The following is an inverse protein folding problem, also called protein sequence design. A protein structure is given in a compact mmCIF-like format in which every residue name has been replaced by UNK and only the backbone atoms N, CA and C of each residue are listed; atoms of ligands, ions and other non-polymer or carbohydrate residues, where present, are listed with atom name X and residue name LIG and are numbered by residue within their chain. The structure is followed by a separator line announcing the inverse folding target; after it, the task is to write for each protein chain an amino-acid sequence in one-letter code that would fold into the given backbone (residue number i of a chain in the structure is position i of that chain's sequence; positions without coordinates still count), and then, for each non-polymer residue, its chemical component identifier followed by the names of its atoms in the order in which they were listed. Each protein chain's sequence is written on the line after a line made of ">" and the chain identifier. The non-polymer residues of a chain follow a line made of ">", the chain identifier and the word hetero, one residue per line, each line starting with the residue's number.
data_IF_781120600084
#
_entry.id   IF_781120600084
#
_cell.length_a   1.000
_cell.length_b   1.000
_cell.length_c   1.000
_cell.angle_alpha   90.00
_cell.angle_beta   90.00
_cell.angle_gamma   90.00
#
_symmetry.space_group_name_H-M   'P 1'
#
loop_
_entity.id
_entity.type
_entity.pdbx_description
1 polymer ?
#
# COMPACT_ATOMS: atom_id res chain seq x y z
N UNK A 1 -5.06 -28.86 44.93
CA UNK A 1 -5.52 -28.87 43.54
C UNK A 1 -5.57 -27.92 42.57
N UNK A 2 -6.28 -26.84 43.27
CA UNK A 2 -6.96 -25.87 42.43
C UNK A 2 -6.05 -24.78 41.97
N UNK A 3 -4.77 -24.62 42.63
CA UNK A 3 -3.39 -23.53 42.74
C UNK A 3 -2.95 -23.55 41.49
N UNK A 4 -2.66 -24.72 41.00
CA UNK A 4 -1.61 -25.07 39.75
C UNK A 4 -2.18 -25.47 38.84
N UNK A 5 -3.42 -25.64 38.59
CA UNK A 5 -4.31 -25.81 37.18
C UNK A 5 -4.31 -23.88 36.66
N UNK A 6 -4.89 -22.94 37.88
CA UNK A 6 -4.67 -21.87 37.74
C UNK A 6 -3.67 -21.32 37.05
N UNK A 7 -2.46 -21.54 37.46
CA UNK A 7 -0.88 -20.77 37.48
C UNK A 7 -0.55 -21.33 35.89
N UNK A 8 -0.58 -22.51 35.40
CA UNK A 8 -0.39 -23.51 34.31
C UNK A 8 -1.20 -22.39 32.97
N UNK A 9 -2.45 -22.16 33.44
CA UNK A 9 -3.61 -21.50 32.66
C UNK A 9 -2.78 -20.46 32.18
N UNK A 10 -2.46 -19.44 33.17
CA UNK A 10 -1.84 -18.14 33.33
C UNK A 10 -0.57 -17.91 32.74
N UNK A 11 0.64 -18.51 32.80
CA UNK A 11 1.60 -18.98 32.33
C UNK A 11 1.59 -19.36 30.76
N UNK A 12 0.52 -20.13 30.48
CA UNK A 12 0.40 -20.82 28.60
C UNK A 12 -0.22 -19.35 28.09
N UNK A 13 -0.98 -18.65 28.86
CA UNK A 13 -1.66 -17.48 28.17
C UNK A 13 -0.66 -16.54 27.66
N UNK A 14 0.18 -16.19 28.81
CA UNK A 14 1.06 -14.50 28.55
C UNK A 14 2.10 -15.23 28.19
N UNK A 15 2.61 -16.22 27.62
CA UNK A 15 3.64 -16.58 26.92
C UNK A 15 3.19 -16.99 26.03
N UNK A 16 2.27 -17.25 25.24
CA UNK A 16 1.20 -17.11 23.97
C UNK A 16 1.48 -15.59 23.20
N UNK A 17 1.03 -14.61 24.13
CA UNK A 17 0.69 -13.22 24.04
C UNK A 17 2.35 -12.52 24.20
N UNK A 18 3.16 -12.73 24.81
CA UNK A 18 4.43 -12.72 24.30
C UNK A 18 5.18 -12.71 23.28
N UNK A 19 4.99 -13.90 22.64
CA UNK A 19 5.72 -14.76 21.76
C UNK A 19 4.74 -14.08 20.15
N UNK A 20 3.29 -13.73 20.33
CA UNK A 20 2.75 -12.92 18.83
C UNK A 20 3.29 -11.73 19.38
N UNK A 21 3.54 -10.88 20.70
CA UNK A 21 3.88 -9.63 20.39
C UNK A 21 5.38 -9.41 19.71
N UNK A 22 6.29 -10.35 20.26
CA UNK A 22 8.23 -10.19 19.34
C UNK A 22 7.61 -10.68 18.11
N UNK A 23 6.66 -11.22 17.78
CA UNK A 23 6.47 -11.38 16.41
C UNK A 23 5.67 -10.72 15.41
N UNK A 24 5.17 -9.77 16.31
CA UNK A 24 4.76 -8.53 15.54
C UNK A 24 5.88 -7.44 15.13
N UNK A 25 5.98 -7.68 13.64
CA UNK A 25 6.82 -6.05 12.76
C UNK A 25 6.26 -5.39 12.57
N UNK A 26 5.73 -4.24 13.57
CA UNK A 26 4.78 -3.24 12.52
C UNK A 26 5.47 -2.14 11.75
N UNK A 27 7.08 -2.57 11.58
CA UNK A 27 7.76 -1.61 10.34
C UNK A 27 7.51 -2.67 9.11
N UNK A 28 7.76 -3.69 9.30
CA UNK A 28 7.27 -4.66 7.81
C UNK A 28 5.85 -4.63 7.57
N UNK A 29 5.18 -4.41 8.42
CA UNK A 29 3.68 -4.35 8.31
C UNK A 29 3.20 -2.81 7.44
N UNK A 30 4.06 -1.87 7.89
CA UNK A 30 3.90 -0.66 7.20
C UNK A 30 4.54 -0.38 5.97
N UNK A 31 5.68 -1.02 5.91
CA UNK A 31 6.45 -1.23 4.59
C UNK A 31 5.83 -2.08 3.44
N UNK A 32 4.98 -3.02 3.65
CA UNK A 32 3.93 -3.94 2.67
C UNK A 32 2.84 -2.81 2.83
N UNK A 33 2.41 -2.00 3.86
CA UNK A 33 1.45 -1.40 3.41
C UNK A 33 1.46 -0.32 2.44
N UNK A 34 2.62 0.38 2.51
CA UNK A 34 3.12 1.20 1.97
C UNK A 34 3.17 0.67 0.18
N UNK A 35 4.03 -0.26 0.12
CA UNK A 35 4.03 -1.31 -1.40
C UNK A 35 2.69 -1.31 -2.19
N UNK A 36 1.23 -2.17 -1.40
CA UNK A 36 0.54 -2.43 -1.74
C UNK A 36 -0.05 -0.89 -2.36
N UNK A 37 -0.31 -0.07 -1.21
CA UNK A 37 -0.75 1.41 -1.83
C UNK A 37 -0.44 2.07 -2.73
N UNK A 38 1.14 1.71 -3.23
CA UNK A 38 1.98 2.59 -4.32
C UNK A 38 1.56 1.54 -5.84
N UNK A 39 1.24 0.10 -5.20
CA UNK A 39 0.77 -0.58 -6.25
C UNK A 39 -0.75 -0.24 -7.04
N UNK A 40 -1.34 0.17 -6.23
CA UNK A 40 -2.75 0.48 -6.45
C UNK A 40 -3.01 1.82 -6.51
N UNK A 41 -2.32 2.97 -6.42
CA UNK A 41 -1.69 3.97 -6.60
C UNK A 41 -1.60 3.94 -8.32
N UNK A 42 -0.36 3.72 -8.70
CA UNK A 42 -0.02 3.38 -10.10
C UNK A 42 -1.31 2.87 -10.80
N UNK A 43 -1.49 2.06 -10.77
CA UNK A 43 -3.30 1.16 -11.53
C UNK A 43 -4.16 2.18 -11.81
N UNK A 44 -4.43 2.82 -10.33
CA UNK A 44 -5.05 4.01 -10.76
C UNK A 44 -4.79 5.62 -11.80
N UNK A 45 -3.60 5.69 -11.94
CA UNK A 45 -3.00 6.11 -13.00
C UNK A 45 -2.79 5.70 -14.01
N UNK A 46 -2.81 4.55 -14.39
CA UNK A 46 -2.59 3.88 -15.21
C UNK A 46 -4.39 3.71 -16.00
N UNK A 47 -5.24 3.55 -15.40
CA UNK A 47 -6.71 4.26 -15.68
C UNK A 47 -6.99 5.81 -15.77
N UNK A 48 -6.56 6.39 -15.38
CA UNK A 48 -6.65 7.66 -15.48
C UNK A 48 -5.68 8.10 -16.79
N UNK A 49 -5.12 7.20 -17.45
CA UNK A 49 -3.89 7.49 -18.45
C UNK A 49 -4.89 7.47 -19.44
N UNK A 50 -5.36 5.78 -19.60
CA UNK A 50 -6.80 5.51 -20.30
C UNK A 50 -7.91 6.51 -20.77
N UNK A 51 -8.04 7.15 -19.34
CA UNK A 51 -9.40 8.05 -19.48
C UNK A 51 -8.82 9.26 -20.49
N UNK A 52 -7.75 9.60 -19.94
CA UNK A 52 -7.45 10.73 -20.68
C UNK A 52 -7.00 10.66 -21.89
N UNK A 53 -6.34 9.65 -22.65
CA UNK A 53 -6.58 9.29 -23.67
C UNK A 53 -7.83 9.18 -24.75
N UNK A 54 -9.08 8.60 -23.72
CA UNK A 54 -10.10 9.17 -24.27
C UNK A 54 -10.81 10.18 -24.84
N UNK A 55 -10.26 11.39 -23.83
CA UNK A 55 -10.79 13.02 -23.83
C UNK A 55 -9.94 13.82 -25.16
N UNK A 56 -8.96 13.53 -24.77
CA UNK A 56 -7.45 14.22 -25.66
C UNK A 56 -7.17 13.82 -26.89
N UNK A 57 -7.15 12.28 -27.21
CA UNK A 57 -6.71 11.17 -28.08
C UNK A 57 -5.24 11.47 -28.16
N UNK A 58 -4.61 12.17 -26.81
CA UNK A 58 -3.44 11.67 -26.76
C UNK A 58 -2.16 11.54 -25.20
N UNK A 59 -1.41 10.85 -25.52
CA UNK A 59 -1.17 10.90 -23.84
C UNK A 59 -1.04 12.21 -23.10
N UNK A 60 -1.18 11.81 -21.72
CA UNK A 60 -0.35 12.86 -20.38
C UNK A 60 0.89 13.18 -21.23
N UNK A 61 1.40 14.37 -20.61
CA UNK A 61 2.37 14.77 -20.26
C UNK A 61 3.02 14.82 -18.81
N UNK A 62 1.84 15.27 -18.27
CA UNK A 62 2.55 15.49 -16.70
C UNK A 62 1.73 14.43 -15.90
N UNK A 63 1.83 14.18 -14.25
CA UNK A 63 1.09 13.92 -13.36
C UNK A 63 -0.23 14.51 -13.14
N UNK A 64 -0.02 15.95 -13.33
CA UNK A 64 -1.40 17.01 -13.33
C UNK A 64 -2.51 16.73 -14.14
N UNK A 65 -2.12 16.27 -15.41
CA UNK A 65 -3.02 16.27 -16.09
C UNK A 65 -4.09 15.01 -16.32
N UNK A 66 -3.56 14.22 -15.24
CA UNK A 66 -4.58 13.10 -14.86
C UNK A 66 -5.34 13.89 -13.13
N UNK A 67 -4.92 14.61 -12.88
CA UNK A 67 -5.83 15.50 -12.03
C UNK A 67 -7.03 15.14 -11.39
N UNK A 68 -7.74 15.16 -12.75
CA UNK A 68 -9.47 15.41 -13.30
C UNK A 68 -9.60 13.92 -12.97
N UNK A 69 -8.95 12.66 -12.89
CA UNK A 69 -9.70 11.32 -13.22
C UNK A 69 -9.00 10.56 -12.12
N UNK A 70 -8.27 11.25 -11.11
CA UNK A 70 -7.64 10.28 -9.85
C UNK A 70 -8.30 11.25 -8.86
N UNK A 71 -8.93 10.13 -7.80
CA UNK A 71 -8.58 11.00 -6.43
C UNK A 71 -7.48 10.69 -5.73
N UNK A 72 -6.86 11.82 -4.78
CA UNK A 72 -5.88 11.28 -4.06
C UNK A 72 -4.53 12.19 -4.18
N UNK A 73 -3.45 12.05 -3.36
CA UNK A 73 -2.29 12.95 -3.79
C UNK A 73 -1.50 11.85 -4.84
N UNK A 74 -0.86 12.27 -6.16
CA UNK A 74 -0.14 11.87 -7.07
C UNK A 74 1.38 12.23 -7.23
N UNK A 75 1.69 13.49 -6.33
CA UNK A 75 2.79 13.87 -6.12
C UNK A 75 4.20 13.20 -6.01
N UNK A 76 3.91 12.21 -5.79
CA UNK A 76 5.32 10.83 -6.06
C UNK A 76 5.43 9.92 -6.94
N UNK A 77 4.53 10.48 -7.68
CA UNK A 77 4.21 10.25 -9.71
C UNK A 77 4.86 11.21 -10.35
N UNK A 78 5.51 10.57 -11.74
CA UNK A 78 5.76 11.50 -13.13
C UNK A 78 5.20 10.41 -14.14
N UNK A 79 4.57 11.33 -15.23
CA UNK A 79 4.57 10.17 -16.44
C UNK A 79 5.96 10.49 -17.15
N UNK A 80 6.21 9.34 -17.58
CA UNK A 80 7.44 9.48 -18.85
C UNK A 80 7.16 8.13 -19.98
N UNK A 81 7.41 9.16 -21.16
CA UNK A 81 6.68 8.45 -21.87
C UNK A 81 5.51 8.19 -22.27
N UNK A 82 4.53 8.69 -21.69
CA UNK A 82 2.91 8.71 -21.79
C UNK A 82 2.66 7.35 -20.82
N UNK A 83 3.14 6.70 -19.72
CA UNK A 83 3.23 6.16 -19.01
C UNK A 83 3.48 6.57 -17.80
N UNK A 84 2.45 6.51 -16.43
CA UNK A 84 2.81 6.43 -15.02
C UNK A 84 3.79 6.03 -14.71
N UNK A 85 5.04 6.46 -13.65
CA UNK A 85 5.93 5.95 -13.32
C UNK A 85 6.39 6.59 -11.52
N UNK A 86 6.39 6.00 -11.24
CA UNK A 86 6.98 5.80 -9.54
C UNK A 86 6.69 4.63 -8.45
N UNK A 87 6.19 5.18 -7.40
CA UNK A 87 5.85 3.83 -6.11
C UNK A 87 4.94 2.73 -6.69
N UNK A 88 5.63 1.87 -6.83
CA UNK A 88 4.85 0.64 -7.34
C UNK A 88 4.17 0.63 -8.72
N UNK A 89 4.69 1.47 -9.63
CA UNK A 89 4.88 1.46 -11.18
C UNK A 89 5.59 0.47 -11.30
N UNK A 90 5.34 -0.79 -12.36
CA UNK A 90 6.55 -1.20 -13.09
C UNK A 90 7.82 -0.73 -13.83
N UNK A 91 9.10 -0.82 -13.81
CA UNK A 91 9.90 -0.09 -14.18
C UNK A 91 10.67 -0.31 -15.79
#
# INVERSE_FOLDING_TARGET
>A
MHVSHLAVGAAITLGISAACYSALDPDGLTARAREVAGQATCRALDQATTAYLVDHDAAPRTVEDLRPYVRGDISGYRIDGGLPTGPGCPD
#
